data_IF_564612759419
#
_entry.id   IF_564612759419
#
_cell.length_a   1.000
_cell.length_b   1.000
_cell.length_c   1.000
_cell.angle_alpha   90.00
_cell.angle_beta   90.00
_cell.angle_gamma   90.00
#
_symmetry.space_group_name_H-M   'P 1'
#
loop_
_entity.id
_entity.type
_entity.pdbx_description
1 polymer ?
#
# COMPACT_ATOMS: atom_id res chain seq x y z
N UNK A 1 23.55 -33.86 12.94
CA UNK A 1 23.74 -32.41 12.36
C UNK A 1 22.51 -32.74 11.37
N UNK A 2 21.75 -31.46 11.42
CA UNK A 2 20.49 -30.87 11.20
C UNK A 2 20.31 -29.96 10.09
N UNK A 3 19.98 -30.12 9.29
CA UNK A 3 20.48 -28.88 7.98
C UNK A 3 19.51 -28.16 8.31
N UNK A 4 19.71 -26.99 8.29
CA UNK A 4 18.70 -25.59 7.98
C UNK A 4 18.71 -25.66 6.74
N UNK A 5 17.66 -25.61 5.90
CA UNK A 5 17.37 -25.20 4.78
C UNK A 5 16.13 -24.57 4.77
N UNK A 6 16.08 -23.28 4.37
CA UNK A 6 15.38 -21.84 4.70
C UNK A 6 13.87 -21.99 4.10
N UNK A 7 13.32 -21.16 4.52
CA UNK A 7 12.40 -19.77 4.34
C UNK A 7 12.91 -18.71 4.77
N UNK A 8 12.81 -17.69 4.17
CA UNK A 8 13.74 -16.21 5.14
C UNK A 8 12.07 -15.97 5.68
N UNK A 9 12.38 -15.37 6.73
CA UNK A 9 11.27 -14.10 7.67
C UNK A 9 11.38 -13.23 6.74
N UNK A 10 10.07 -13.53 5.40
CA UNK A 10 9.31 -12.46 4.62
C UNK A 10 8.53 -12.00 5.47
N UNK A 11 9.03 -11.22 6.43
CA UNK A 11 8.21 -10.10 7.43
C UNK A 11 7.33 -8.73 6.53
N UNK A 12 7.14 -9.31 5.03
CA UNK A 12 6.68 -8.42 4.57
C UNK A 12 5.57 -8.34 4.82
N UNK A 13 4.69 -7.42 5.76
CA UNK A 13 3.25 -7.50 6.30
C UNK A 13 2.21 -8.12 5.33
N UNK A 14 2.43 -9.24 5.26
CA UNK A 14 1.40 -9.85 4.28
C UNK A 14 -0.69 -9.97 4.41
N UNK A 15 -0.67 -9.23 5.45
CA UNK A 15 -2.09 -9.85 5.46
C UNK A 15 -3.23 -8.16 5.40
N UNK A 16 -2.35 -7.14 4.88
CA UNK A 16 -3.36 -6.50 4.31
C UNK A 16 -3.31 -5.32 3.16
N UNK A 17 -2.14 -5.46 2.86
CA UNK A 17 -1.51 -3.99 1.93
C UNK A 17 -2.66 -4.01 0.70
N UNK A 18 -2.32 -2.51 0.10
CA UNK A 18 -3.52 -2.43 -1.20
C UNK A 18 -2.90 -2.45 -2.27
N UNK A 19 -2.93 -3.21 -3.36
CA UNK A 19 -2.92 -2.88 -4.84
C UNK A 19 -3.46 -3.08 -5.86
N UNK A 20 -2.92 -1.79 -6.69
CA UNK A 20 -3.69 -1.21 -7.01
C UNK A 20 -3.35 -1.76 -9.02
N UNK A 21 -4.11 -2.63 -9.90
CA UNK A 21 -3.52 -3.37 -10.79
C UNK A 21 -4.56 -2.87 -12.09
N UNK A 22 -3.99 -3.12 -13.42
CA UNK A 22 -4.91 -2.66 -14.61
C UNK A 22 -5.32 -4.91 -14.86
N UNK A 23 -6.71 -4.58 -15.67
CA UNK A 23 -7.30 -6.17 -15.60
C UNK A 23 -8.59 -5.52 -17.02
N UNK A 24 -8.52 -6.33 -17.41
CA UNK A 24 -9.75 -6.59 -18.53
C UNK A 24 -9.84 -5.20 -19.01
N UNK A 25 -8.42 -4.02 -19.66
CA UNK A 25 -9.62 -2.41 -19.99
C UNK A 25 -8.95 -1.78 -18.46
N UNK A 26 -9.47 -2.30 -17.45
CA UNK A 26 -9.86 -1.45 -16.41
C UNK A 26 -8.82 -1.51 -15.07
N UNK A 27 -8.71 -0.03 -14.47
CA UNK A 27 -7.70 0.00 -13.00
C UNK A 27 -8.99 -0.71 -12.18
N UNK A 28 -7.92 -1.79 -11.65
CA UNK A 28 -9.05 -1.98 -10.00
C UNK A 28 -7.78 -2.25 -8.90
N UNK A 29 -8.42 -1.52 -7.94
CA UNK A 29 -7.69 -1.70 -6.61
C UNK A 29 -8.48 -2.84 -5.18
N UNK A 30 -7.63 -3.25 -4.83
CA UNK A 30 -8.37 -4.68 -3.57
C UNK A 30 -7.24 -4.42 -2.47
N UNK A 31 -7.34 -4.88 -1.57
CA UNK A 31 -6.44 -5.59 -0.57
C UNK A 31 -6.24 -6.76 -0.82
N UNK A 32 -4.97 -7.10 -0.28
CA UNK A 32 -4.28 -8.25 -0.26
C UNK A 32 -5.07 -9.49 0.69
N UNK A 33 -5.56 -8.84 1.38
CA UNK A 33 -6.21 -9.58 2.08
C UNK A 33 -7.76 -9.87 1.85
N UNK A 34 -7.93 -9.73 0.92
CA UNK A 34 -9.61 -9.82 0.16
C UNK A 34 -9.60 -9.86 -1.37
N UNK A 35 -9.63 -11.02 -2.22
CA UNK A 35 -9.76 -11.15 -4.11
C UNK A 35 -10.43 -10.34 -4.28
N UNK A 36 -11.27 -9.64 -3.55
CA UNK A 36 -12.59 -9.07 -4.14
C UNK A 36 -11.81 -7.82 -4.31
N UNK A 37 -11.92 -6.69 -5.49
CA UNK A 37 -11.62 -5.73 -6.06
C UNK A 37 -12.75 -4.33 -5.73
N UNK A 38 -12.69 -3.59 -4.34
CA UNK A 38 -13.34 -2.73 -3.39
C UNK A 38 -13.80 -1.25 -4.65
N UNK A 39 -12.41 -0.72 -5.40
CA UNK A 39 -12.99 0.18 -6.62
C UNK A 39 -12.59 -0.63 -8.02
N UNK A 40 -13.26 -0.57 -8.93
CA UNK A 40 -12.64 -0.44 -10.05
C UNK A 40 -13.10 0.59 -11.25
N UNK A 41 -12.67 1.35 -12.40
CA UNK A 41 -13.02 2.12 -13.44
C UNK A 41 -11.53 2.07 -14.38
N UNK A 42 -11.70 3.35 -15.37
CA UNK A 42 -10.91 3.66 -16.56
C UNK A 42 -9.73 4.14 -15.79
N UNK A 43 -10.13 5.25 -15.04
CA UNK A 43 -9.25 6.41 -14.69
C UNK A 43 -8.32 6.12 -13.56
N UNK A 44 -6.96 5.48 -13.85
CA UNK A 44 -5.34 5.05 -13.22
C UNK A 44 -5.30 6.04 -11.85
N UNK A 45 -5.65 7.75 -12.04
CA UNK A 45 -5.73 8.06 -11.30
C UNK A 45 -6.69 8.67 -9.93
N UNK A 46 -7.79 7.97 -10.56
CA UNK A 46 -8.78 8.24 -9.37
C UNK A 46 -8.11 6.77 -8.56
N UNK A 47 -8.28 5.58 -9.45
CA UNK A 47 -7.64 4.66 -8.33
C UNK A 47 -6.54 4.28 -7.53
N UNK A 48 -5.94 4.84 -7.67
CA UNK A 48 -4.35 5.30 -6.88
C UNK A 48 -4.89 6.29 -5.99
N UNK A 49 -5.81 7.01 -6.30
CA UNK A 49 -5.94 8.21 -5.04
C UNK A 49 -6.90 6.86 -3.96
N UNK A 50 -8.00 6.27 -4.62
CA UNK A 50 -8.44 5.44 -3.67
C UNK A 50 -7.90 4.38 -2.77
N UNK A 51 -6.68 4.20 -3.79
CA UNK A 51 -5.83 3.14 -2.94
C UNK A 51 -5.08 3.44 -2.00
N UNK A 52 -4.72 4.76 -2.02
CA UNK A 52 -3.67 5.44 -1.53
C UNK A 52 -4.51 5.87 -0.22
N UNK A 53 -5.78 6.68 -0.19
CA UNK A 53 -6.78 7.35 1.09
C UNK A 53 -6.71 5.54 2.05
N UNK A 54 -6.88 4.66 1.70
CA UNK A 54 -7.47 3.43 2.28
C UNK A 54 -5.77 2.44 2.50
N UNK A 55 -4.85 2.67 2.08
CA UNK A 55 -3.50 2.11 2.64
C UNK A 55 -2.96 3.09 3.67
N UNK A 56 -3.60 4.75 3.60
CA UNK A 56 -2.81 5.84 4.35
C UNK A 56 -3.74 5.21 5.53
N UNK A 57 -5.24 5.26 5.64
CA UNK A 57 -6.42 4.91 6.49
C UNK A 57 -5.95 3.99 7.64
N UNK A 58 -5.36 3.16 7.09
CA UNK A 58 -5.15 1.57 8.11
C UNK A 58 -3.52 1.20 7.93
N UNK A 59 -2.54 2.25 6.84
CA UNK A 59 -0.96 2.23 7.36
C UNK A 59 -0.78 1.18 6.92
N UNK A 60 -1.15 1.03 6.02
CA UNK A 60 -0.72 -0.41 5.10
C UNK A 60 0.31 0.15 3.89
N UNK A 61 0.12 -0.91 3.03
CA UNK A 61 1.40 -0.14 1.92
C UNK A 61 0.63 -0.58 0.58
N UNK A 62 1.05 0.45 -0.11
CA UNK A 62 0.10 0.66 -1.36
C UNK A 62 1.11 0.53 -2.75
N UNK A 63 0.70 -1.08 -3.11
CA UNK A 63 1.20 -1.13 -4.28
C UNK A 63 0.66 -0.85 -5.59
N UNK A 64 1.27 -0.22 -6.49
CA UNK A 64 0.39 -0.10 -7.75
C UNK A 64 1.41 -0.80 -9.01
N UNK A 65 0.55 -1.48 -9.41
CA UNK A 65 1.19 -1.86 -10.71
C UNK A 65 0.52 -1.37 -12.30
N UNK A 66 1.28 -1.51 -13.20
CA UNK A 66 1.32 -0.84 -14.75
C UNK A 66 0.71 -2.04 -15.25
N UNK A 67 -0.23 -1.35 -16.95
CA UNK A 67 -0.83 -2.52 -17.44
C UNK A 67 -0.25 -3.53 -17.97
N UNK A 68 1.11 -3.40 -17.86
CA UNK A 68 2.09 -4.90 -18.18
C UNK A 68 2.02 -5.79 -16.83
N UNK A 69 1.84 -5.45 -15.48
CA UNK A 69 1.01 -6.09 -14.46
C UNK A 69 3.18 -6.01 -13.58
N UNK A 70 3.65 -5.10 -13.90
CA UNK A 70 5.14 -4.72 -13.24
C UNK A 70 4.32 -3.61 -12.26
N UNK A 71 5.09 -4.01 -11.04
CA UNK A 71 5.41 -3.18 -9.96
C UNK A 71 6.01 -1.87 -10.14
N UNK A 72 5.11 -0.33 -10.59
CA UNK A 72 5.95 0.96 -11.07
C UNK A 72 5.79 1.40 -9.57
N UNK A 73 4.84 1.68 -8.72
CA UNK A 73 5.40 2.10 -7.42
C UNK A 73 4.78 1.17 -6.05
N UNK A 74 5.58 1.73 -4.67
CA UNK A 74 5.17 0.98 -3.85
C UNK A 74 5.44 1.76 -2.59
N UNK A 75 4.36 2.31 -2.39
CA UNK A 75 4.01 3.74 -0.90
C UNK A 75 3.83 2.82 0.59
N UNK A 76 4.87 2.61 1.60
CA UNK A 76 4.54 2.34 2.76
C UNK A 76 4.07 3.50 3.95
N UNK A 77 2.51 3.19 4.25
CA UNK A 77 1.88 4.51 5.05
C UNK A 77 2.49 3.90 6.27
N UNK A 78 2.98 4.14 7.21
CA UNK A 78 3.11 4.03 8.72
C UNK A 78 2.05 4.79 9.30
N UNK A 79 0.92 3.93 9.82
CA UNK A 79 0.03 4.54 10.94
C UNK A 79 0.96 4.48 12.25
N UNK A 80 1.86 5.84 12.14
CA UNK A 80 2.61 5.99 13.33
C UNK A 80 1.47 6.99 13.90
N UNK A 81 1.93 7.20 15.55
CA UNK A 81 0.73 8.39 16.21
C UNK A 81 1.63 9.60 14.99
N UNK A 82 0.07 10.43 14.78
CA UNK A 82 0.16 11.45 14.31
C UNK A 82 2.03 12.21 14.59
N UNK A 83 2.90 13.12 14.22
CA UNK A 83 3.51 13.25 14.74
C UNK A 83 2.93 14.99 15.02
N UNK A 84 2.75 14.83 16.58
CA UNK A 84 2.18 16.36 17.38
C UNK A 84 2.39 17.34 16.66
N UNK A 85 2.09 17.94 15.44
CA UNK A 85 2.08 18.88 14.88
C UNK A 85 1.56 20.08 16.02
N UNK A 86 2.39 19.98 17.26
CA UNK A 86 2.60 21.47 17.33
C UNK A 86 3.39 22.09 16.55
N UNK A 87 2.94 23.41 16.44
CA UNK A 87 4.07 24.49 15.75
C UNK A 87 5.12 24.03 16.91
N UNK A 88 6.34 24.34 16.27
CA UNK A 88 7.93 24.60 16.52
C UNK A 88 7.44 26.03 17.40
N UNK A 89 6.98 25.85 18.67
CA UNK A 89 7.01 27.46 19.59
C UNK A 89 8.74 27.72 19.38
N UNK A 90 9.11 28.89 18.71
CA UNK A 90 10.01 30.07 18.75
C UNK A 90 9.85 29.95 20.29
N UNK A 91 11.21 29.75 20.85
CA UNK A 91 11.56 30.95 22.16
C UNK A 91 12.98 29.90 22.34
N UNK A 92 13.72 31.08 21.91
CA UNK A 92 14.86 31.21 22.16
C UNK A 92 14.75 32.73 23.76
N UNK A 93 15.38 32.16 24.58
CA UNK A 93 15.34 33.08 25.42
C UNK A 93 15.99 32.54 26.94
#
# INVERSE_FOLDING_TARGET
>A
MTTRNGTPDDDVSLHADVETYYQNGLWHTRRCDSPDPFASGQSRARLIAIGVEVARWNGLCHIVRDINGTVVELNRYTTGPYPSRAPAGSTRG
#
